data_IF_302658213810
#
_entry.id   IF_302658213810
#
_cell.length_a   1.000
_cell.length_b   1.000
_cell.length_c   1.000
_cell.angle_alpha   90.00
_cell.angle_beta   90.00
_cell.angle_gamma   90.00
#
_symmetry.space_group_name_H-M   'P 1'
#
loop_
_entity.id
_entity.type
_entity.pdbx_description
1 polymer ?
#
# COMPACT_ATOMS: atom_id res chain seq x y z
N UNK A 1 5.18 8.20 5.74
CA UNK A 1 6.04 9.07 5.89
C UNK A 1 6.80 9.76 5.16
N UNK A 2 7.39 9.43 4.04
CA UNK A 2 8.47 10.46 3.14
C UNK A 2 7.53 11.07 2.25
N UNK A 3 6.00 11.02 1.60
CA UNK A 3 5.26 12.22 1.09
C UNK A 3 4.55 12.90 1.81
N UNK A 4 4.21 12.73 3.12
CA UNK A 4 3.59 13.93 3.97
C UNK A 4 4.74 14.69 4.69
N UNK A 5 5.91 13.80 4.36
CA UNK A 5 6.66 15.62 4.69
C UNK A 5 7.09 16.07 3.47
N UNK A 6 6.71 15.43 2.12
CA UNK A 6 7.46 16.31 1.28
C UNK A 6 6.00 17.24 1.12
N UNK A 7 5.02 17.46 0.83
CA UNK A 7 3.85 17.99 0.87
C UNK A 7 3.84 19.20 2.17
N UNK A 8 4.21 19.06 3.17
CA UNK A 8 4.20 19.61 4.27
C UNK A 8 5.64 20.74 3.62
N UNK A 9 6.27 20.18 3.40
CA UNK A 9 7.81 21.65 3.05
C UNK A 9 7.19 22.04 2.39
N UNK A 10 6.91 21.38 0.65
CA UNK A 10 5.81 22.39 -0.45
C UNK A 10 4.85 23.64 0.05
N UNK A 11 4.14 23.24 0.76
CA UNK A 11 3.10 23.98 1.50
C UNK A 11 3.64 25.08 2.45
N UNK A 12 4.53 24.46 2.95
CA UNK A 12 4.96 25.85 3.93
C UNK A 12 6.01 26.65 3.36
N UNK A 13 7.07 26.63 2.24
CA UNK A 13 7.08 27.18 1.59
C UNK A 13 6.26 27.84 0.57
N UNK A 14 5.73 27.32 -0.04
CA UNK A 14 4.14 28.47 -0.82
C UNK A 14 3.18 29.38 0.24
N UNK A 15 3.57 28.94 1.65
CA UNK A 15 2.60 30.00 2.83
C UNK A 15 4.05 31.08 3.14
N UNK A 16 5.86 30.72 3.03
CA UNK A 16 6.56 31.89 3.59
C UNK A 16 6.26 32.85 1.28
N UNK A 17 6.03 31.91 0.60
CA UNK A 17 5.79 33.15 -0.72
C UNK A 17 4.68 33.57 -0.72
N UNK A 18 3.90 33.72 0.01
CA UNK A 18 2.57 34.48 0.40
C UNK A 18 1.45 34.16 -0.32
N UNK A 19 1.47 32.83 -0.70
CA UNK A 19 0.26 32.03 -1.44
C UNK A 19 -0.48 31.88 -0.15
N UNK A 20 -1.92 32.48 -0.42
CA UNK A 20 -3.01 32.36 0.51
C UNK A 20 -3.63 30.82 0.26
N UNK A 21 -3.27 30.05 1.21
CA UNK A 21 -3.56 28.28 1.17
C UNK A 21 -4.86 28.47 1.81
N UNK A 22 -5.38 29.47 2.29
CA UNK A 22 -6.96 29.49 3.23
C UNK A 22 -7.95 29.73 2.24
N UNK A 23 -7.64 29.69 1.01
CA UNK A 23 -8.78 29.98 -0.06
C UNK A 23 -9.95 29.61 0.07
N UNK A 24 -10.84 30.49 0.48
CA UNK A 24 -12.49 30.00 1.02
C UNK A 24 -13.64 29.44 -0.14
N UNK A 25 -14.14 28.26 -0.46
CA UNK A 25 -14.85 27.51 -1.67
C UNK A 25 -14.19 26.77 -2.38
N UNK A 26 -15.10 26.08 -3.30
CA UNK A 26 -14.79 25.15 -3.97
C UNK A 26 -13.63 25.14 -4.82
N UNK A 27 -13.64 26.14 -6.07
CA UNK A 27 -12.64 26.85 -6.62
C UNK A 27 -11.21 27.09 -5.67
N UNK A 28 -11.21 27.43 -4.56
CA UNK A 28 -9.95 27.98 -3.99
C UNK A 28 -9.29 26.18 -3.63
N UNK A 29 -10.15 25.38 -3.43
CA UNK A 29 -9.65 23.61 -2.86
C UNK A 29 -8.67 23.28 -4.09
N UNK A 30 -9.36 23.20 -5.03
CA UNK A 30 -9.22 23.25 -6.86
C UNK A 30 -7.63 23.77 -6.71
N UNK A 31 -7.69 25.44 -7.11
CA UNK A 31 -6.16 26.01 -7.51
C UNK A 31 -5.45 25.41 -5.86
N UNK A 32 -5.48 25.15 -4.66
CA UNK A 32 -4.64 24.95 -3.75
C UNK A 32 -4.31 23.17 -4.21
N UNK A 33 -5.07 22.47 -4.81
CA UNK A 33 -4.77 21.59 -5.39
C UNK A 33 -3.49 21.42 -6.44
N UNK A 34 -3.66 21.94 -7.06
CA UNK A 34 -2.92 22.18 -8.84
C UNK A 34 -1.41 22.92 -8.06
N UNK A 35 -1.70 23.81 -7.41
CA UNK A 35 -0.64 24.55 -7.34
C UNK A 35 0.67 23.32 -6.30
N UNK A 36 -0.05 22.03 -5.81
CA UNK A 36 0.93 21.63 -4.56
C UNK A 36 0.94 20.52 -5.65
N UNK A 37 0.32 19.51 -6.06
CA UNK A 37 0.49 18.75 -7.01
C UNK A 37 1.47 18.60 -8.27
N UNK A 38 1.46 19.97 -8.98
CA UNK A 38 2.55 20.21 -9.56
C UNK A 38 3.98 19.86 -8.84
N UNK A 39 4.34 20.37 -8.45
CA UNK A 39 5.71 20.45 -7.32
C UNK A 39 6.03 19.24 -6.87
N UNK A 40 4.98 18.68 -6.49
CA UNK A 40 5.30 16.90 -5.92
C UNK A 40 5.13 16.28 -7.17
N UNK A 41 5.01 15.96 -8.21
CA UNK A 41 4.85 15.31 -9.07
C UNK A 41 6.56 15.80 -9.97
N UNK A 42 6.92 16.80 -9.89
CA UNK A 42 7.85 16.67 -10.06
C UNK A 42 9.46 16.09 -9.38
N UNK A 43 9.06 16.36 -7.91
CA UNK A 43 9.43 16.09 -7.59
C UNK A 43 10.02 14.83 -7.24
N UNK A 44 8.96 14.17 -7.29
CA UNK A 44 8.88 12.57 -7.29
C UNK A 44 9.39 11.77 -8.60
N UNK A 45 9.36 12.40 -9.64
CA UNK A 45 9.86 12.39 -11.05
C UNK A 45 11.65 12.41 -10.68
N UNK A 46 12.08 13.39 -10.25
CA UNK A 46 13.17 13.67 -10.40
C UNK A 46 13.86 12.68 -9.33
N UNK A 47 13.18 12.69 -8.21
CA UNK A 47 13.50 11.36 -6.97
C UNK A 47 13.40 9.77 -7.49
N UNK A 48 12.57 9.58 -8.42
CA UNK A 48 12.36 8.04 -9.00
C UNK A 48 14.10 8.05 -10.37
N UNK A 49 13.83 9.19 -10.49
CA UNK A 49 15.46 9.03 -11.64
C UNK A 49 16.52 8.49 -11.10
N UNK A 50 16.75 9.35 -9.99
CA UNK A 50 17.57 9.47 -9.31
C UNK A 50 17.98 8.27 -8.70
N UNK A 51 16.90 7.99 -7.87
CA UNK A 51 16.76 6.27 -6.97
C UNK A 51 17.46 5.25 -8.23
N UNK A 52 16.79 5.17 -9.66
CA UNK A 52 16.87 4.08 -10.75
C UNK A 52 18.58 4.29 -11.11
N UNK A 53 19.43 5.30 -11.26
CA UNK A 53 20.41 5.68 -11.72
C UNK A 53 21.24 5.23 -10.04
N UNK A 54 21.30 5.56 -9.20
CA UNK A 54 21.70 5.03 -7.96
C UNK A 54 21.59 3.15 -7.79
N UNK A 55 20.66 2.29 -8.19
CA UNK A 55 20.30 1.59 -8.39
C UNK A 55 21.03 0.75 -9.20
N UNK A 56 21.09 1.77 -10.78
CA UNK A 56 21.92 0.87 -11.56
C UNK A 56 23.46 0.64 -11.29
N UNK A 57 23.73 1.87 -10.51
CA UNK A 57 25.48 2.02 -10.48
C UNK A 57 25.63 0.97 -9.34
N UNK A 58 25.02 0.67 -8.18
CA UNK A 58 24.96 -0.53 -7.85
C UNK A 58 25.31 -2.07 -8.71
N UNK A 59 25.17 -2.16 -10.21
CA UNK A 59 24.81 -3.18 -10.61
C UNK A 59 23.96 -3.87 -10.19
N UNK A 60 22.41 -3.27 -10.19
CA UNK A 60 21.42 -4.44 -9.64
C UNK A 60 20.62 -4.37 -10.91
N UNK A 61 21.00 -5.87 -11.06
CA UNK A 61 20.55 -6.43 -12.68
C UNK A 61 21.92 -7.38 -13.62
N UNK A 62 22.82 -7.18 -13.09
CA UNK A 62 24.37 -7.69 -13.31
C UNK A 62 24.05 -9.21 -12.90
N UNK A 63 23.58 -9.63 -12.78
CA UNK A 63 23.58 -11.11 -12.36
C UNK A 63 21.80 -11.21 -12.47
N UNK A 64 21.78 -12.83 -13.01
CA UNK A 64 20.29 -13.57 -12.98
C UNK A 64 19.78 -14.58 -11.52
N UNK A 65 20.88 -14.86 -10.55
CA UNK A 65 20.72 -14.93 -9.58
C UNK A 65 20.85 -13.61 -8.22
N UNK A 66 19.79 -13.25 -7.48
CA UNK A 66 18.79 -12.58 -6.37
C UNK A 66 19.65 -13.43 -4.88
N UNK A 67 20.05 -12.87 -4.37
CA UNK A 67 21.06 -13.04 -3.08
C UNK A 67 19.69 -11.88 -2.17
N UNK A 68 18.60 -12.18 -1.65
CA UNK A 68 18.12 -11.97 -0.53
C UNK A 68 18.71 -11.52 0.60
N UNK A 69 18.31 -10.08 1.34
CA UNK A 69 19.43 -9.99 2.36
C UNK A 69 17.94 -10.27 3.76
N UNK A 70 16.95 -10.33 3.44
CA UNK A 70 15.70 -10.35 4.30
C UNK A 70 15.14 -11.60 3.92
N UNK A 71 14.99 -12.94 4.60
CA UNK A 71 14.25 -13.97 4.24
C UNK A 71 13.06 -13.99 5.19
N UNK A 72 11.90 -13.92 5.03
CA UNK A 72 10.66 -14.23 5.99
C UNK A 72 10.53 -15.59 5.95
N UNK A 73 11.49 -16.35 6.93
CA UNK A 73 10.89 -17.25 8.07
C UNK A 73 9.32 -17.42 8.12
N UNK A 74 9.19 -18.65 7.96
CA UNK A 74 7.46 -18.92 8.93
C UNK A 74 7.99 -19.30 10.58
N UNK A 75 7.60 -18.47 10.76
CA UNK A 75 7.21 -18.83 12.52
C UNK A 75 6.61 -19.52 12.70
N UNK A 76 7.04 -20.23 14.23
CA UNK A 76 6.51 -21.22 14.76
C UNK A 76 4.90 -20.42 15.33
N UNK A 77 4.46 -19.60 15.24
CA UNK A 77 3.33 -18.36 15.80
C UNK A 77 1.92 -18.64 14.33
N UNK A 78 2.85 -18.79 13.19
CA UNK A 78 1.86 -18.67 11.97
C UNK A 78 1.12 -20.17 11.99
N UNK A 79 2.32 -21.15 12.42
CA UNK A 79 1.58 -22.71 12.24
C UNK A 79 0.48 -23.04 13.29
N UNK A 80 0.73 -21.86 14.54
CA UNK A 80 -0.19 -21.75 15.68
C UNK A 80 -1.06 -21.31 15.04
N UNK A 81 -1.18 -19.62 14.54
CA UNK A 81 -2.55 -19.51 13.88
C UNK A 81 -3.14 -19.85 12.70
N UNK A 82 -2.49 -20.34 12.19
CA UNK A 82 -3.07 -21.70 11.16
C UNK A 82 -3.84 -22.57 11.56
N UNK A 83 -3.24 -23.33 12.48
CA UNK A 83 -3.91 -24.45 13.34
C UNK A 83 -5.54 -24.05 14.00
N UNK A 84 -5.17 -23.01 14.65
CA UNK A 84 -6.49 -22.25 15.13
C UNK A 84 -7.60 -21.93 14.52
N UNK A 85 -7.27 -21.46 12.91
CA UNK A 85 -7.99 -21.31 12.31
C UNK A 85 -8.99 -22.60 11.43
N UNK A 86 -7.61 -23.61 11.35
CA UNK A 86 -8.10 -24.97 11.03
C UNK A 86 -9.24 -25.35 11.44
N UNK A 87 -8.98 -24.94 13.45
CA UNK A 87 -9.94 -25.55 14.24
C UNK A 87 -11.03 -25.12 14.33
N UNK A 88 -10.98 -23.45 14.35
CA UNK A 88 -12.57 -22.86 14.14
C UNK A 88 -13.46 -23.64 13.38
N UNK A 89 -12.76 -23.45 11.61
CA UNK A 89 -13.68 -23.84 10.67
C UNK A 89 -13.79 -25.40 10.93
N UNK A 90 -13.07 -25.97 11.41
CA UNK A 90 -13.91 -27.44 11.99
C UNK A 90 -15.27 -27.31 13.37
N UNK A 91 -14.73 -26.50 14.00
CA UNK A 91 -15.90 -26.66 14.98
C UNK A 91 -17.20 -25.92 14.44
N UNK A 92 -17.08 -24.50 13.60
CA UNK A 92 -18.22 -23.90 12.60
C UNK A 92 -18.94 -24.96 12.17
N UNK A 93 -18.30 -25.82 10.85
CA UNK A 93 -18.79 -27.06 9.78
C UNK A 93 -19.34 -28.19 11.45
N UNK A 94 -18.93 -28.37 12.11
CA UNK A 94 -19.07 -29.84 13.27
C UNK A 94 -20.63 -28.65 13.93
N UNK A 95 -20.75 -27.48 14.33
CA UNK A 95 -21.92 -27.17 14.79
C UNK A 95 -22.80 -26.63 14.22
N UNK A 96 -22.63 -26.74 12.65
CA UNK A 96 -23.87 -26.59 11.67
C UNK A 96 -24.19 -27.48 10.75
N UNK A 97 -23.11 -28.72 10.88
CA UNK A 97 -22.76 -29.68 9.72
C UNK A 97 -24.31 -30.76 9.78
N UNK A 98 -25.50 -29.90 9.44
CA UNK A 98 -26.21 -30.76 8.33
C UNK A 98 -25.80 -31.25 6.84
N UNK A 99 -25.71 -32.51 6.47
CA UNK A 99 -25.40 -32.41 5.18
C UNK A 99 -26.04 -31.99 3.89
N UNK A 100 -26.58 -31.19 4.47
CA UNK A 100 -27.46 -30.62 3.33
C UNK A 100 -27.25 -28.98 3.03
N UNK A 101 -25.73 -28.59 4.10
CA UNK A 101 -26.17 -26.80 3.76
C UNK A 101 -24.22 -26.92 3.32
N UNK A 102 -23.68 -28.12 3.30
CA UNK A 102 -22.48 -28.25 2.19
C UNK A 102 -22.67 -27.95 0.88
N UNK A 103 -23.63 -28.76 0.55
CA UNK A 103 -24.34 -29.47 -0.41
C UNK A 103 -25.09 -27.92 -1.94
N UNK A 104 -25.39 -26.87 -0.71
CA UNK A 104 -25.70 -25.76 -0.68
C UNK A 104 -24.61 -24.02 -0.88
N UNK A 105 -23.71 -24.71 -0.36
CA UNK A 105 -22.64 -23.83 -0.90
C UNK A 105 -21.85 -23.67 -2.11
N UNK A 106 -21.93 -25.30 -2.71
CA UNK A 106 -21.53 -25.76 -3.73
C UNK A 106 -22.29 -25.39 -5.09
N UNK A 107 -23.77 -25.52 -4.27
CA UNK A 107 -25.17 -25.65 -5.82
C UNK A 107 -26.12 -24.55 -5.46
N UNK A 108 -25.81 -23.30 -5.15
CA UNK A 108 -26.28 -22.29 -4.92
C UNK A 108 -27.11 -21.31 -6.75
N UNK A 109 -25.69 -21.99 -7.50
CA UNK A 109 -26.09 -21.50 -9.14
C UNK A 109 -26.74 -22.13 -10.25
N UNK A 110 -28.10 -22.28 -9.78
CA UNK A 110 -29.03 -23.03 -10.97
C UNK A 110 -30.42 -22.60 -10.50
N UNK A 111 -30.77 -21.31 -10.23
CA UNK A 111 -31.93 -20.50 -10.86
C UNK A 111 -31.87 -19.21 -10.47
#
# INVERSE_FOLDING_TARGET
>A
PLFEDELNNITKAHIVRGVDMELKGIRGRFKKLQLTVEPLLINVIRKSQLTSMAVQNRAFGAFPDRTYTYITEATKWDKVFLGLWIAAFLIYAFTWGTPSQLLSLFMHWSR
#
